data_IF_344154710973
#
_entry.id   IF_344154710973
#
_cell.length_a   1.000
_cell.length_b   1.000
_cell.length_c   1.000
_cell.angle_alpha   90.00
_cell.angle_beta   90.00
_cell.angle_gamma   90.00
#
_symmetry.space_group_name_H-M   'P 1'
#
loop_
_entity.id
_entity.type
_entity.pdbx_description
1 polymer ?
#
# COMPACT_ATOMS: atom_id res chain seq x y z
N UNK A 1 -17.09 -20.76 30.51
CA UNK A 1 -15.95 -20.27 29.58
C UNK A 1 -16.62 -19.75 28.00
N UNK A 2 -16.88 -18.77 28.04
CA UNK A 2 -17.59 -18.48 26.82
C UNK A 2 -16.45 -17.99 25.58
N UNK A 3 -17.04 -18.49 24.32
CA UNK A 3 -16.17 -19.01 23.23
C UNK A 3 -16.00 -17.42 22.88
N UNK A 4 -15.12 -16.78 22.79
CA UNK A 4 -14.74 -15.25 22.40
C UNK A 4 -14.62 -15.24 21.05
N UNK A 5 -14.82 -15.95 19.96
CA UNK A 5 -14.20 -15.91 18.72
C UNK A 5 -15.31 -16.02 17.74
N UNK A 6 -16.64 -16.07 18.50
CA UNK A 6 -17.78 -15.53 17.02
C UNK A 6 -18.77 -14.76 17.22
N UNK A 7 -18.33 -13.43 17.58
CA UNK A 7 -18.96 -12.48 17.73
C UNK A 7 -18.49 -10.89 16.38
N UNK A 8 -17.50 -10.61 16.20
CA UNK A 8 -16.68 -10.10 14.99
C UNK A 8 -17.21 -9.90 14.05
N UNK A 9 -16.85 -11.42 13.49
CA UNK A 9 -17.37 -11.54 12.08
C UNK A 9 -18.97 -11.41 11.68
N UNK A 10 -19.88 -11.43 12.75
CA UNK A 10 -20.96 -11.02 12.64
C UNK A 10 -21.33 -9.50 12.60
N UNK A 11 -20.68 -8.74 13.07
CA UNK A 11 -20.71 -7.36 13.60
C UNK A 11 -20.18 -6.76 12.07
N UNK A 12 -19.18 -6.72 11.76
CA UNK A 12 -17.96 -6.40 10.54
C UNK A 12 -18.57 -6.88 9.35
N UNK A 13 -18.84 -5.83 8.46
CA UNK A 13 -19.25 -5.96 7.44
C UNK A 13 -18.05 -6.66 5.95
N UNK A 14 -17.74 -7.78 5.62
CA UNK A 14 -16.60 -8.04 4.84
C UNK A 14 -15.51 -6.95 4.76
N UNK A 15 -14.33 -7.20 4.27
CA UNK A 15 -12.78 -6.25 4.08
C UNK A 15 -13.44 -5.55 2.99
N UNK A 16 -13.59 -5.99 1.67
CA UNK A 16 -13.73 -5.67 0.11
C UNK A 16 -15.22 -4.24 0.81
N UNK A 17 -15.85 -4.68 1.60
CA UNK A 17 -17.46 -3.60 1.99
C UNK A 17 -16.93 -2.31 2.76
N UNK A 18 -16.26 -2.76 3.22
CA UNK A 18 -15.85 -1.28 3.93
C UNK A 18 -14.73 -0.53 3.48
N UNK A 19 -13.62 -1.31 2.85
CA UNK A 19 -12.76 -0.44 1.95
C UNK A 19 -13.59 0.29 0.71
N UNK A 20 -14.70 -0.43 -0.20
CA UNK A 20 -15.15 0.35 -1.11
C UNK A 20 -16.23 1.78 -0.25
N UNK A 21 -16.36 1.51 0.61
CA UNK A 21 -17.01 2.87 1.69
C UNK A 21 -16.68 3.79 2.19
N UNK A 22 -15.33 3.05 2.68
CA UNK A 22 -14.15 4.61 2.74
C UNK A 22 -13.47 4.89 1.08
N UNK A 23 -13.55 4.60 0.28
CA UNK A 23 -13.29 5.08 -1.35
C UNK A 23 -11.37 4.40 -0.96
N UNK A 24 -10.92 3.68 -0.10
CA UNK A 24 -10.15 3.44 -0.15
C UNK A 24 -9.64 2.11 -1.49
N UNK A 25 -8.67 1.33 -2.09
CA UNK A 25 -8.26 0.45 -2.34
C UNK A 25 -7.48 -0.54 -1.65
N UNK A 26 -7.63 -1.80 -1.68
CA UNK A 26 -6.69 -2.71 -0.88
C UNK A 26 -5.75 -2.73 -1.42
N UNK A 27 -4.80 -3.20 -0.45
CA UNK A 27 -3.61 -3.72 -0.82
C UNK A 27 -3.56 -5.03 -1.85
N UNK A 28 -2.73 -5.38 -3.12
CA UNK A 28 -2.91 -6.62 -3.47
C UNK A 28 -1.80 -7.50 -2.64
N UNK A 29 -1.72 -9.11 -2.75
CA UNK A 29 -1.51 -10.19 -2.41
C UNK A 29 0.78 -9.89 -1.96
N UNK A 30 1.12 -9.23 -2.63
CA UNK A 30 2.27 -8.55 -3.16
C UNK A 30 2.67 -7.37 -2.74
N UNK A 31 1.49 -6.14 -2.49
CA UNK A 31 1.62 -4.97 -2.37
C UNK A 31 1.88 -4.70 -0.40
N UNK A 32 2.73 -3.77 -0.34
CA UNK A 32 3.10 -2.91 0.76
C UNK A 32 2.61 -1.87 1.17
N UNK A 33 2.66 -1.11 2.06
CA UNK A 33 2.69 0.29 2.19
C UNK A 33 3.32 0.28 3.45
N UNK A 34 4.93 0.73 3.08
CA UNK A 34 5.96 0.98 3.94
C UNK A 34 6.08 2.34 3.58
N UNK A 35 6.60 2.62 5.45
CA UNK A 35 7.30 3.74 5.84
C UNK A 35 8.24 4.22 5.64
N UNK A 36 8.94 5.12 4.67
CA UNK A 36 10.49 5.34 4.32
C UNK A 36 10.78 6.99 4.62
N UNK A 37 11.94 7.50 4.87
CA UNK A 37 12.16 8.70 5.13
C UNK A 37 13.00 9.18 3.90
N UNK A 38 12.45 10.22 3.02
CA UNK A 38 13.29 10.39 2.01
C UNK A 38 14.12 11.85 2.42
N UNK A 39 14.87 12.44 1.48
CA UNK A 39 15.24 13.88 1.38
C UNK A 39 15.03 14.37 -0.01
N UNK A 40 13.80 15.16 -0.44
CA UNK A 40 13.58 15.71 -1.80
C UNK A 40 14.01 16.93 -1.65
N UNK A 41 13.81 17.66 -3.09
CA UNK A 41 13.86 19.12 -2.92
C UNK A 41 12.23 19.43 -2.91
N UNK A 42 11.88 20.65 -3.00
CA UNK A 42 10.35 20.78 -1.97
C UNK A 42 9.65 20.57 -3.54
N UNK A 43 9.46 21.09 -4.56
CA UNK A 43 8.82 20.84 -5.43
C UNK A 43 8.69 19.34 -5.97
N UNK A 44 9.63 18.39 -5.80
CA UNK A 44 9.70 17.30 -5.72
C UNK A 44 8.74 17.09 -4.22
N UNK A 45 8.76 17.00 -3.35
CA UNK A 45 8.05 16.27 -2.35
C UNK A 45 6.35 16.75 -2.71
N UNK A 46 6.05 18.27 -2.95
CA UNK A 46 4.55 18.63 -3.69
C UNK A 46 4.54 17.79 -4.38
N UNK A 47 4.77 17.33 -5.20
CA UNK A 47 4.19 16.59 -6.54
C UNK A 47 4.06 14.61 -5.86
N UNK A 48 4.61 14.60 -5.45
CA UNK A 48 4.62 13.35 -4.45
C UNK A 48 3.74 12.84 -3.13
N UNK A 49 3.52 14.19 -2.95
CA UNK A 49 2.24 14.56 -2.17
C UNK A 49 1.15 14.57 -2.61
N UNK A 50 0.55 14.93 -4.18
CA UNK A 50 -0.22 15.13 -4.86
C UNK A 50 -0.65 13.84 -5.51
N UNK A 51 0.39 12.78 -5.81
CA UNK A 51 0.13 11.48 -6.27
C UNK A 51 -0.76 10.22 -5.13
N UNK A 52 -1.27 9.60 -5.71
CA UNK A 52 -2.05 8.25 -5.23
C UNK A 52 -1.03 7.75 -4.64
N UNK A 53 -1.46 6.41 -3.40
CA UNK A 53 -0.53 5.94 -3.36
C UNK A 53 0.27 4.35 -4.54
N UNK A 54 -0.66 4.47 -5.22
CA UNK A 54 -0.19 3.68 -6.31
C UNK A 54 0.94 4.16 -7.34
N UNK A 55 0.49 5.64 -7.31
CA UNK A 55 1.24 6.32 -8.67
C UNK A 55 2.74 6.72 -7.79
N UNK A 56 2.94 6.46 -6.58
CA UNK A 56 4.03 6.76 -5.97
C UNK A 56 4.77 5.74 -6.01
N UNK A 57 3.99 4.42 -6.16
CA UNK A 57 4.94 2.86 -6.03
C UNK A 57 5.74 2.57 -7.20
N UNK A 58 4.63 3.31 -8.60
CA UNK A 58 5.13 3.01 -9.62
C UNK A 58 6.12 4.15 -10.04
N UNK A 59 6.18 5.04 -9.46
CA UNK A 59 7.74 6.25 -9.63
C UNK A 59 8.75 5.61 -9.00
N UNK A 60 8.41 4.85 -7.62
CA UNK A 60 9.77 4.30 -6.50
C UNK A 60 10.11 2.87 -7.56
N UNK A 61 9.42 1.91 -8.14
CA UNK A 61 9.78 0.93 -9.09
C UNK A 61 10.40 1.42 -10.41
N UNK A 62 10.00 2.75 -10.80
CA UNK A 62 10.92 3.31 -11.94
C UNK A 62 12.31 3.64 -11.98
N UNK A 63 12.37 4.20 -10.21
CA UNK A 63 13.45 4.60 -9.81
C UNK A 63 14.13 3.75 -9.57
N UNK A 64 14.28 2.64 -9.15
CA UNK A 64 14.64 1.77 -9.02
C UNK A 64 15.29 0.41 -10.13
N UNK A 65 14.60 0.31 -11.18
CA UNK A 65 14.95 0.10 -11.93
C UNK A 65 15.63 0.70 -12.52
N UNK A 66 16.39 2.29 -13.16
CA UNK A 66 16.65 3.11 -13.07
C UNK A 66 17.84 2.88 -12.61
N UNK A 67 17.95 3.09 -11.82
CA UNK A 67 19.45 2.51 -10.54
C UNK A 67 20.24 1.54 -11.26
N UNK A 68 19.24 0.04 -12.28
CA UNK A 68 19.74 -1.08 -11.78
C UNK A 68 19.32 -2.24 -10.83
N UNK A 69 18.85 -1.22 -9.91
CA UNK A 69 18.41 -2.04 -8.34
C UNK A 69 16.69 -2.95 -8.70
N UNK A 70 16.92 -3.94 -9.57
CA UNK A 70 15.66 -5.00 -10.18
C UNK A 70 15.45 -5.56 -8.67
N UNK A 71 13.74 -5.35 -8.71
CA UNK A 71 13.44 -6.42 -7.92
C UNK A 71 13.50 -7.66 -8.26
N UNK A 72 14.63 -8.89 -7.91
CA UNK A 72 14.28 -9.99 -8.07
C UNK A 72 13.24 -11.08 -7.96
N UNK A 73 12.66 -11.52 -8.48
CA UNK A 73 11.48 -12.49 -8.20
C UNK A 73 11.60 -13.71 -7.15
N UNK A 74 11.32 -13.02 -5.68
CA UNK A 74 11.80 -14.45 -5.22
C UNK A 74 10.72 -15.59 -4.94
N UNK A 75 10.64 -16.13 -6.21
CA UNK A 75 9.94 -17.55 -6.07
C UNK A 75 10.88 -18.23 -6.13
N UNK A 76 10.96 -18.87 -4.86
CA UNK A 76 11.34 -20.43 -3.89
C UNK A 76 10.55 -21.05 -3.43
#
# INVERSE_FOLDING_TARGET
MANKEHHVSRVRPPKERRLKALGVEALEADEVNPRVRVRLRKPVAALLESMSTKQRGEVFEAGLKALGMGVGNEQE
#
